data_IF_803771008766
#
_entry.id   IF_803771008766
#
_cell.length_a   1.000
_cell.length_b   1.000
_cell.length_c   1.000
_cell.angle_alpha   90.00
_cell.angle_beta   90.00
_cell.angle_gamma   90.00
#
_symmetry.space_group_name_H-M   'P 1'
#
loop_
_entity.id
_entity.type
_entity.pdbx_description
1 polymer ?
#
# COMPACT_ATOMS: atom_id res chain seq x y z
N UNK A 1 13.17 -77.33 -24.28
CA UNK A 1 12.50 -75.87 -25.29
C UNK A 1 12.83 -74.54 -24.57
N UNK A 2 13.63 -73.64 -24.33
CA UNK A 2 13.53 -73.11 -23.46
C UNK A 2 13.46 -71.62 -24.19
N UNK A 3 12.22 -71.24 -23.89
CA UNK A 3 11.85 -69.39 -24.70
C UNK A 3 12.23 -68.63 -23.79
N UNK A 4 13.35 -67.89 -24.73
CA UNK A 4 14.04 -66.56 -23.81
C UNK A 4 13.11 -65.23 -24.45
N UNK A 5 12.65 -64.84 -23.09
CA UNK A 5 11.91 -63.75 -23.43
C UNK A 5 12.79 -62.67 -23.19
N UNK A 6 12.93 -61.86 -24.40
CA UNK A 6 13.86 -60.89 -24.95
C UNK A 6 12.97 -59.34 -24.14
N UNK A 7 13.14 -59.23 -23.04
CA UNK A 7 12.63 -57.46 -22.47
C UNK A 7 13.33 -56.08 -23.10
N UNK A 8 12.52 -55.79 -24.19
CA UNK A 8 13.23 -54.31 -24.79
C UNK A 8 12.47 -53.28 -23.62
N UNK A 9 13.62 -52.72 -22.94
CA UNK A 9 13.48 -51.44 -22.23
C UNK A 9 13.58 -50.15 -23.38
N UNK A 10 12.17 -49.77 -23.86
CA UNK A 10 12.31 -48.16 -24.06
C UNK A 10 12.46 -47.18 -23.25
N UNK A 11 13.84 -47.12 -23.61
CA UNK A 11 14.11 -45.31 -22.74
C UNK A 11 14.03 -44.26 -23.56
N UNK A 12 12.71 -44.03 -22.28
CA UNK A 12 11.90 -42.16 -22.56
C UNK A 12 13.21 -41.15 -22.68
N UNK A 13 13.67 -40.80 -23.55
CA UNK A 13 14.27 -39.81 -23.63
C UNK A 13 13.84 -38.51 -23.85
N UNK A 14 13.69 -37.91 -21.87
CA UNK A 14 13.39 -36.39 -21.40
C UNK A 14 14.24 -35.59 -22.55
N UNK A 15 13.97 -34.88 -23.43
CA UNK A 15 14.42 -33.93 -24.05
C UNK A 15 13.99 -32.87 -22.91
N UNK A 16 14.73 -32.50 -22.04
CA UNK A 16 14.44 -30.99 -21.52
C UNK A 16 14.53 -30.02 -22.65
N UNK A 17 13.63 -29.17 -22.76
CA UNK A 17 13.56 -27.74 -23.44
C UNK A 17 14.29 -27.04 -22.48
N UNK A 18 15.65 -26.67 -22.76
CA UNK A 18 16.56 -25.34 -22.20
C UNK A 18 16.05 -24.46 -22.77
N UNK A 19 14.82 -23.32 -22.06
CA UNK A 19 14.78 -22.39 -22.44
C UNK A 19 15.66 -21.46 -22.07
N UNK A 20 16.84 -20.76 -23.16
CA UNK A 20 17.50 -19.47 -22.81
C UNK A 20 17.08 -18.55 -22.27
N UNK A 21 17.02 -17.79 -21.29
CA UNK A 21 17.05 -16.74 -20.98
C UNK A 21 17.35 -16.06 -21.73
N UNK A 22 17.15 -15.25 -22.46
CA UNK A 22 17.72 -13.96 -23.79
C UNK A 22 17.56 -12.67 -22.88
N UNK A 23 18.26 -11.80 -23.14
CA UNK A 23 17.74 -10.25 -23.10
C UNK A 23 16.60 -9.81 -23.95
N UNK A 24 15.34 -9.65 -23.67
CA UNK A 24 14.44 -8.85 -24.11
C UNK A 24 14.63 -7.10 -24.40
N UNK A 25 13.78 -7.12 -25.68
CA UNK A 25 13.59 -5.52 -25.94
C UNK A 25 12.91 -4.61 -25.44
N UNK A 26 11.82 -5.46 -24.78
CA UNK A 26 11.18 -4.45 -23.34
C UNK A 26 11.14 -5.40 -22.57
N UNK A 27 12.33 -4.64 -21.34
CA UNK A 27 12.78 -5.63 -20.23
C UNK A 27 11.60 -5.22 -19.76
N UNK A 28 11.41 -6.42 -18.21
CA UNK A 28 10.40 -7.06 -17.10
C UNK A 28 10.87 -5.58 -15.99
N UNK A 29 10.21 -4.66 -15.43
CA UNK A 29 10.21 -4.03 -14.06
C UNK A 29 9.39 -4.39 -12.97
N UNK A 30 9.25 -3.25 -12.42
CA UNK A 30 8.17 -3.72 -10.83
C UNK A 30 8.33 -2.50 -9.86
N UNK A 31 7.44 -2.08 -10.09
CA UNK A 31 7.76 -1.18 -8.52
C UNK A 31 6.43 -1.33 -7.59
N UNK A 32 6.62 -0.80 -6.31
CA UNK A 32 6.12 -1.55 -5.27
C UNK A 32 5.55 -0.15 -4.20
N UNK A 33 4.90 -0.03 -3.87
CA UNK A 33 4.78 1.02 -3.20
C UNK A 33 3.74 0.69 -1.73
N UNK A 34 3.62 1.31 -0.46
CA UNK A 34 3.37 1.52 0.58
C UNK A 34 2.45 2.58 0.62
N UNK A 35 1.08 2.10 0.72
CA UNK A 35 0.25 3.58 0.89
C UNK A 35 -0.61 3.48 2.05
N UNK A 36 -0.05 3.98 3.20
CA UNK A 36 -0.51 3.49 4.58
C UNK A 36 -0.08 2.53 5.23
N UNK A 37 -1.01 1.58 5.17
CA UNK A 37 -1.00 -0.41 5.37
C UNK A 37 -0.91 -0.86 4.01
N UNK A 38 -0.92 -0.21 2.95
CA UNK A 38 -2.12 -1.15 1.89
C UNK A 38 -0.01 -1.17 1.19
N UNK A 39 0.05 -2.41 0.39
CA UNK A 39 0.81 -2.80 -0.05
C UNK A 39 0.65 -2.80 -1.79
N UNK A 40 0.92 -2.13 -2.58
CA UNK A 40 0.22 -2.08 -4.21
C UNK A 40 1.90 -2.13 -4.65
N UNK A 41 1.46 -3.24 -6.11
CA UNK A 41 2.37 -3.59 -6.85
C UNK A 41 2.14 -3.57 -8.18
N UNK A 42 2.77 -3.13 -9.09
CA UNK A 42 2.91 -2.94 -10.47
C UNK A 42 4.02 -3.52 -11.29
N UNK A 43 3.76 -4.97 -11.87
CA UNK A 43 5.27 -5.41 -12.63
C UNK A 43 4.39 -5.37 -14.30
N UNK A 44 5.26 -5.19 -14.88
CA UNK A 44 5.25 -4.96 -15.96
C UNK A 44 6.43 -5.24 -17.30
N UNK A 45 6.09 -4.72 -18.02
CA UNK A 45 7.22 -4.51 -19.38
C UNK A 45 7.77 -3.08 -20.17
N UNK A 46 8.74 -2.93 -20.32
CA UNK A 46 9.00 -1.58 -20.52
C UNK A 46 9.37 -1.15 -22.21
N UNK A 47 8.56 -1.09 -23.38
CA UNK A 47 8.61 -0.90 -24.14
C UNK A 47 9.34 0.75 -24.46
N UNK A 48 10.44 0.61 -25.79
CA UNK A 48 10.95 1.97 -26.02
C UNK A 48 10.18 2.14 -26.81
N UNK A 49 10.51 3.74 -27.39
CA UNK A 49 9.65 4.76 -28.09
C UNK A 49 10.62 4.13 -29.66
N UNK A 50 12.28 4.32 -29.66
CA UNK A 50 13.01 3.91 -30.96
C UNK A 50 12.53 4.78 -31.91
N UNK A 51 12.16 5.73 -31.65
CA UNK A 51 11.97 6.79 -32.58
C UNK A 51 10.69 6.66 -33.78
N UNK A 52 9.58 5.67 -33.29
CA UNK A 52 8.32 5.33 -33.81
C UNK A 52 7.37 6.36 -33.11
N UNK A 53 6.47 6.70 -33.82
CA UNK A 53 5.21 7.14 -33.57
C UNK A 53 4.34 6.09 -32.66
N UNK A 54 3.90 6.13 -31.05
CA UNK A 54 4.12 5.98 -30.34
C UNK A 54 1.98 5.66 -30.46
N UNK A 55 1.45 7.08 -29.75
CA UNK A 55 0.19 7.22 -29.93
C UNK A 55 -0.79 7.04 -31.42
N UNK A 56 -1.77 6.21 -32.02
CA UNK A 56 -2.07 6.79 -33.14
C UNK A 56 -1.81 5.54 -34.37
N UNK A 57 -0.43 4.80 -33.84
CA UNK A 57 0.50 3.94 -34.83
C UNK A 57 0.86 2.64 -34.30
N UNK A 58 1.84 2.76 -32.92
CA UNK A 58 2.23 1.29 -32.80
C UNK A 58 0.89 1.18 -31.82
N UNK A 59 0.58 1.83 -31.20
CA UNK A 59 -0.79 1.74 -30.05
C UNK A 59 -2.50 2.41 -30.43
N UNK A 60 -3.04 2.22 -31.61
CA UNK A 60 -4.01 2.73 -31.92
C UNK A 60 -5.12 3.52 -31.23
N UNK A 61 -5.46 4.64 -31.71
CA UNK A 61 -6.81 5.22 -30.64
C UNK A 61 -8.36 4.29 -30.83
N UNK A 62 -8.81 4.08 -29.93
CA UNK A 62 -10.25 3.77 -29.72
C UNK A 62 -9.68 2.08 -29.26
N UNK A 63 -8.95 1.47 -29.49
CA UNK A 63 -8.40 -0.13 -29.37
C UNK A 63 -7.72 -0.27 -28.35
N UNK A 64 -7.78 -1.74 -27.32
CA UNK A 64 -7.56 -1.85 -25.76
C UNK A 64 -6.09 -2.56 -26.44
N UNK A 65 -5.25 -1.91 -25.26
CA UNK A 65 -3.68 -1.94 -24.91
C UNK A 65 -3.16 -2.46 -23.52
N UNK A 66 -2.42 -3.24 -23.94
CA UNK A 66 -2.23 -4.03 -22.43
C UNK A 66 -1.58 -3.34 -21.49
N UNK A 67 -1.13 -1.93 -21.51
CA UNK A 67 -0.52 -0.72 -21.04
C UNK A 67 0.83 -0.87 -20.47
N UNK A 68 1.51 -1.42 -21.93
CA UNK A 68 2.51 -2.14 -21.57
C UNK A 68 3.70 -3.01 -23.18
N UNK A 69 4.17 -4.00 -22.53
CA UNK A 69 4.30 -4.99 -24.02
C UNK A 69 4.37 -6.53 -22.96
N UNK A 70 4.69 -7.59 -24.00
CA UNK A 70 4.78 -9.13 -23.46
C UNK A 70 3.19 -9.19 -22.68
N UNK A 71 3.13 -10.00 -21.92
CA UNK A 71 2.86 -10.17 -20.83
C UNK A 71 1.50 -8.98 -20.09
N UNK A 72 0.74 -8.64 -20.37
CA UNK A 72 -0.20 -7.47 -19.72
C UNK A 72 0.45 -6.69 -17.74
N UNK A 73 0.19 -5.89 -18.16
CA UNK A 73 0.51 -4.98 -17.36
C UNK A 73 -0.07 -5.35 -15.71
N UNK A 74 0.51 -6.10 -14.61
CA UNK A 74 -0.50 -6.66 -13.74
C UNK A 74 -0.38 -5.36 -12.53
N UNK A 75 -1.35 -5.23 -12.12
CA UNK A 75 -1.03 -4.18 -10.38
C UNK A 75 -2.35 -5.36 -9.45
N UNK A 76 -1.11 -5.48 -8.59
CA UNK A 76 -1.76 -5.81 -6.94
C UNK A 76 -1.87 -5.26 -6.16
N UNK A 77 -3.12 -5.50 -5.18
CA UNK A 77 -3.15 -4.57 -3.40
C UNK A 77 -3.68 -5.84 -2.74
N UNK A 78 -3.18 -5.74 -1.62
CA UNK A 78 -3.28 -6.69 -0.18
C UNK A 78 -4.09 -6.48 0.41
N UNK A 79 -5.14 -4.59 0.58
CA UNK A 79 -6.43 -4.45 0.66
C UNK A 79 -7.42 -3.67 -0.22
N UNK A 80 -8.56 -3.47 0.21
CA UNK A 80 -9.46 -2.78 -0.72
C UNK A 80 -9.05 -1.19 -0.75
N UNK A 81 -9.15 -0.32 -1.62
CA UNK A 81 -8.57 0.55 -2.11
C UNK A 81 -9.50 1.35 -2.57
N UNK A 82 -9.46 2.66 -3.47
CA UNK A 82 -10.32 3.43 -4.03
C UNK A 82 -9.01 3.30 -5.44
N UNK A 83 -9.64 3.50 -6.59
CA UNK A 83 -9.00 3.81 -7.78
C UNK A 83 -9.73 5.43 -8.40
N UNK A 84 -9.73 6.64 -8.61
CA UNK A 84 -10.20 7.77 -8.51
C UNK A 84 -11.62 7.98 -8.21
N UNK A 85 -11.18 7.40 -7.00
CA UNK A 85 -12.63 7.49 -5.87
C UNK A 85 -13.59 6.13 -6.31
N UNK A 86 -13.35 5.48 -7.11
CA UNK A 86 -13.92 3.91 -7.11
C UNK A 86 -13.21 2.97 -6.45
N UNK A 87 -14.26 2.30 -5.93
CA UNK A 87 -13.78 1.00 -5.05
C UNK A 87 -13.13 0.25 -5.74
N UNK A 88 -11.94 -0.65 -5.28
CA UNK A 88 -11.47 -1.76 -6.12
C UNK A 88 -10.68 -2.84 -4.54
N UNK A 89 -11.64 -3.86 -5.05
CA UNK A 89 -11.00 -4.40 -3.67
C UNK A 89 -9.69 -5.66 -4.00
N UNK A 90 -9.33 -5.66 -2.92
CA UNK A 90 -7.88 -7.01 -2.38
C UNK A 90 -8.14 -7.83 -3.52
N UNK A 91 -6.96 -7.89 -4.34
CA UNK A 91 -6.72 -8.67 -5.50
C UNK A 91 -5.30 -8.17 -6.49
N UNK A 92 -5.51 -9.41 -7.63
CA UNK A 92 -4.39 -9.05 -8.58
C UNK A 92 -5.42 -8.80 -10.36
N UNK A 93 -4.98 -7.49 -10.99
CA UNK A 93 -5.85 -7.70 -11.56
C UNK A 93 -4.51 -6.99 -13.06
N UNK A 94 -4.55 -7.36 -14.66
CA UNK A 94 -4.81 -6.52 -15.82
C UNK A 94 -4.69 -5.34 -16.04
N UNK A 95 -4.48 -4.46 -15.99
CA UNK A 95 -4.22 -3.46 -16.35
C UNK A 95 -4.17 -3.42 -17.72
N UNK A 96 -5.37 -2.58 -18.55
CA UNK A 96 -5.72 -2.33 -19.80
C UNK A 96 -5.83 -1.03 -20.42
N UNK A 97 -5.60 -0.50 -21.65
CA UNK A 97 -6.21 1.12 -21.47
C UNK A 97 -6.30 1.12 -23.30
N UNK A 98 -7.35 2.16 -23.29
CA UNK A 98 -8.09 2.37 -24.77
C UNK A 98 -7.82 3.81 -24.80
N UNK A 99 -6.76 4.09 -25.57
CA UNK A 99 -6.16 5.63 -25.77
C UNK A 99 -7.17 6.24 -26.71
N UNK A 100 -7.31 7.65 -26.41
CA UNK A 100 -8.44 8.37 -27.68
C UNK A 100 -7.69 9.47 -28.29
N UNK A 101 -8.08 9.89 -29.28
CA UNK A 101 -7.22 10.74 -29.85
C UNK A 101 -8.12 12.32 -29.05
N UNK A 102 -7.15 13.21 -28.36
CA UNK A 102 -7.86 14.59 -27.88
C UNK A 102 -9.04 14.01 -26.68
N UNK A 103 -9.26 13.06 -25.88
CA UNK A 103 -10.22 13.09 -25.04
C UNK A 103 -9.41 12.19 -23.60
N UNK A 104 -10.73 11.89 -22.95
CA UNK A 104 -9.87 10.75 -22.16
C UNK A 104 -10.11 9.09 -22.40
N UNK A 105 -9.11 8.66 -21.83
CA UNK A 105 -8.63 7.44 -22.16
C UNK A 105 -10.01 6.14 -21.00
N UNK A 106 -9.56 5.39 -21.68
CA UNK A 106 -10.42 4.09 -20.96
C UNK A 106 -8.97 3.46 -19.67
N UNK A 107 -9.21 3.44 -18.39
CA UNK A 107 -8.23 2.69 -17.94
C UNK A 107 -9.12 1.36 -17.39
N UNK A 108 -9.11 0.37 -17.45
CA UNK A 108 -9.15 -1.25 -17.00
C UNK A 108 -8.81 -1.96 -16.36
N UNK A 109 -9.21 -2.32 -14.80
CA UNK A 109 -8.68 -3.66 -14.39
C UNK A 109 -9.67 -4.34 -14.68
N UNK A 110 -8.83 -5.68 -14.76
CA UNK A 110 -9.77 -6.73 -15.46
C UNK A 110 -9.30 -8.27 -14.36
N UNK A 111 -9.66 -8.97 -14.49
CA UNK A 111 -9.38 -10.21 -13.01
C UNK A 111 -8.77 -11.30 -14.24
N UNK A 112 -8.68 -11.35 -15.58
CA UNK A 112 -7.83 -11.97 -16.09
C UNK A 112 -6.14 -11.62 -16.12
N UNK A 113 -5.66 -12.13 -15.47
CA UNK A 113 -4.19 -12.01 -14.88
C UNK A 113 -3.25 -12.70 -15.98
N UNK A 114 -3.49 -13.68 -16.90
CA UNK A 114 -2.45 -14.76 -17.75
C UNK A 114 -2.38 -14.03 -19.24
N UNK A 115 -3.12 -13.09 -19.46
CA UNK A 115 -3.26 -12.40 -20.80
C UNK A 115 -1.96 -11.99 -21.47
N UNK A 116 -1.76 -12.37 -22.63
CA UNK A 116 -0.51 -12.37 -23.30
C UNK A 116 -0.90 -11.68 -24.80
N UNK A 117 -0.91 -10.20 -24.32
CA UNK A 117 -1.84 -9.07 -25.28
C UNK A 117 -2.95 -8.78 -25.12
N UNK A 118 -3.89 -8.17 -25.93
CA UNK A 118 -5.15 -7.63 -25.56
C UNK A 118 -6.13 -8.63 -26.61
N UNK A 119 -5.75 -9.08 -27.34
CA UNK A 119 -7.22 -10.06 -28.35
C UNK A 119 -8.03 -10.65 -27.58
N UNK A 120 -7.40 -11.21 -26.64
CA UNK A 120 -8.86 -12.34 -25.83
C UNK A 120 -9.11 -11.42 -24.60
N UNK A 121 -9.25 -10.22 -24.52
CA UNK A 121 -9.57 -9.59 -23.08
C UNK A 121 -11.64 -9.70 -23.31
N UNK A 122 -11.67 -10.13 -21.73
CA UNK A 122 -12.79 -10.99 -21.60
C UNK A 122 -13.51 -9.44 -20.82
N UNK A 123 -14.24 -8.22 -21.30
CA UNK A 123 -14.55 -7.49 -20.80
C UNK A 123 -15.59 -7.62 -19.68
N UNK A 124 -16.33 -8.78 -19.29
CA UNK A 124 -17.34 -9.31 -18.25
C UNK A 124 -16.44 -9.66 -16.80
N UNK A 125 -15.30 -9.67 -17.02
CA UNK A 125 -13.98 -9.53 -16.33
C UNK A 125 -14.01 -8.29 -15.58
N UNK A 126 -14.05 -7.33 -16.24
CA UNK A 126 -13.13 -5.92 -15.57
C UNK A 126 -13.67 -5.94 -14.38
N UNK A 127 -13.24 -5.79 -13.66
CA UNK A 127 -13.30 -5.28 -11.75
C UNK A 127 -13.67 -3.86 -11.92
N UNK A 128 -13.24 -2.58 -12.46
CA UNK A 128 -13.15 -1.27 -12.71
C UNK A 128 -12.56 -0.85 -14.12
N UNK A 129 -13.38 -0.08 -14.31
CA UNK A 129 -13.23 0.95 -16.12
C UNK A 129 -13.49 2.32 -15.50
N UNK A 130 -12.15 3.04 -15.85
CA UNK A 130 -12.19 4.56 -15.53
C UNK A 130 -12.27 5.16 -16.88
N UNK A 131 -12.44 6.65 -16.78
CA UNK A 131 -11.93 7.40 -18.04
C UNK A 131 -11.33 8.69 -17.42
N UNK A 132 -9.99 8.63 -17.66
CA UNK A 132 -8.39 9.47 -17.28
C UNK A 132 -8.60 9.82 -18.58
N UNK A 133 -7.96 11.90 -18.31
CA UNK A 133 -7.36 12.55 -19.21
C UNK A 133 -6.22 12.42 -18.96
N UNK A 134 -5.28 12.08 -20.08
CA UNK A 134 -4.03 11.68 -20.71
C UNK A 134 -3.33 13.34 -20.16
N UNK A 135 -1.99 13.51 -19.48
CA UNK A 135 -1.52 14.94 -19.67
C UNK A 135 -0.05 14.27 -20.54
N UNK A 136 0.09 15.64 -21.30
CA UNK A 136 1.10 15.96 -21.95
C UNK A 136 2.69 16.10 -20.80
N UNK A 137 3.78 15.18 -21.68
CA UNK A 137 4.83 15.99 -19.91
C UNK A 137 6.13 16.17 -20.85
N UNK A 138 6.49 17.34 -20.65
CA UNK A 138 7.54 18.04 -20.99
C UNK A 138 8.86 16.63 -21.48
N UNK A 139 9.01 15.70 -20.76
CA UNK A 139 10.26 14.95 -20.68
C UNK A 139 9.31 13.08 -21.90
N UNK A 140 10.12 13.50 -22.74
CA UNK A 140 9.75 12.63 -23.96
C UNK A 140 10.43 11.21 -23.06
N UNK A 141 9.40 10.65 -22.15
CA UNK A 141 9.57 9.44 -21.44
C UNK A 141 10.11 8.21 -22.68
N UNK A 142 11.74 7.71 -22.83
CA UNK A 142 11.51 7.06 -24.11
C UNK A 142 11.55 5.55 -23.61
N UNK A 143 11.53 4.90 -22.32
CA UNK A 143 10.99 3.60 -22.47
C UNK A 143 9.61 3.88 -20.97
N UNK A 144 8.37 3.05 -21.59
CA UNK A 144 7.45 3.23 -20.70
C UNK A 144 8.10 3.01 -19.05
N UNK A 145 7.32 3.55 -18.41
CA UNK A 145 7.39 3.62 -16.55
C UNK A 145 6.35 3.79 -15.81
N UNK A 146 6.18 3.34 -14.97
CA UNK A 146 5.33 3.53 -13.58
C UNK A 146 6.18 3.86 -12.79
N UNK A 147 5.11 4.42 -11.66
CA UNK A 147 6.06 5.19 -10.56
C UNK A 147 4.90 6.02 -9.61
N UNK A 148 5.38 5.95 -8.15
CA UNK A 148 4.85 6.88 -7.46
C UNK A 148 4.95 8.21 -7.28
N UNK A 149 4.01 8.97 -7.03
CA UNK A 149 3.97 10.29 -6.80
C UNK A 149 3.18 10.72 -5.66
N UNK A 150 3.58 11.72 -4.46
CA UNK A 150 2.45 12.69 -3.54
C UNK A 150 1.45 11.14 -2.64
N UNK A 151 2.63 10.18 -2.56
CA UNK A 151 2.58 9.46 -1.38
C UNK A 151 2.93 9.86 0.14
N UNK A 152 1.24 9.45 0.64
CA UNK A 152 1.09 9.83 2.14
C UNK A 152 0.37 8.48 2.60
N UNK A 153 0.19 8.61 3.86
CA UNK A 153 -0.50 7.39 4.60
C UNK A 153 -1.99 7.47 4.36
N UNK A 154 -2.51 8.03 3.47
CA UNK A 154 -4.02 7.45 2.92
C UNK A 154 -4.34 7.83 1.32
N UNK A 155 -3.15 8.23 0.80
CA UNK A 155 -3.08 8.04 -0.29
C UNK A 155 -1.76 8.37 -1.37
N UNK A 156 -1.37 8.04 -2.57
CA UNK A 156 -0.64 8.30 -3.37
C UNK A 156 -1.36 8.79 -5.17
N UNK A 157 -0.35 8.93 -6.11
CA UNK A 157 -0.33 8.46 -7.28
C UNK A 157 0.12 7.44 -7.90
N UNK A 158 -0.29 6.88 -8.73
CA UNK A 158 0.36 5.82 -10.10
C UNK A 158 0.04 6.45 -11.26
N UNK A 159 1.29 6.91 -11.85
CA UNK A 159 1.74 7.67 -12.86
C UNK A 159 2.59 6.01 -14.05
N UNK A 160 1.80 6.29 -15.02
CA UNK A 160 2.50 6.06 -16.05
C UNK A 160 2.68 6.41 -17.01
N UNK A 161 4.14 6.74 -17.37
CA UNK A 161 5.10 7.38 -18.20
C UNK A 161 5.37 7.28 -19.15
N UNK A 162 4.84 7.53 -21.17
CA UNK A 162 5.58 6.85 -22.13
C UNK A 162 5.27 8.04 -23.52
N UNK A 163 6.38 8.29 -23.90
CA UNK A 163 5.87 9.01 -25.23
C UNK A 163 5.94 10.53 -25.03
N UNK A 164 5.85 10.80 -24.01
CA UNK A 164 5.29 12.32 -23.98
C UNK A 164 4.28 12.48 -23.32
N UNK A 165 3.20 11.61 -22.86
CA UNK A 165 2.03 11.33 -21.96
C UNK A 165 2.24 10.28 -21.10
N UNK A 166 1.41 11.05 -20.02
CA UNK A 166 1.13 10.80 -18.52
C UNK A 166 -0.79 10.14 -18.45
N UNK A 167 -0.84 9.02 -17.82
CA UNK A 167 -1.77 9.02 -16.98
C UNK A 167 -1.62 8.82 -15.51
N UNK A 168 -2.36 9.62 -14.81
CA UNK A 168 -2.63 9.44 -13.06
C UNK A 168 -3.33 8.78 -12.68
N UNK A 169 -3.46 7.69 -11.92
CA UNK A 169 -4.22 7.40 -11.48
C UNK A 169 -4.49 7.41 -9.43
N UNK A 170 -5.02 8.23 -9.34
CA UNK A 170 -5.06 8.64 -7.61
C UNK A 170 -5.60 7.00 -7.05
N UNK A 171 -4.97 6.72 -5.81
CA UNK A 171 -5.03 5.84 -5.17
C UNK A 171 -4.98 5.89 -3.98
N UNK A 172 -6.73 5.48 -3.37
CA UNK A 172 -6.64 5.92 -1.87
C UNK A 172 -6.94 4.65 -1.15
N UNK A 173 -6.02 4.50 -0.05
CA UNK A 173 -6.25 3.34 0.81
C UNK A 173 -6.62 3.81 2.22
N UNK A 174 -7.34 3.27 2.83
CA UNK A 174 -7.97 3.71 4.55
C UNK A 174 -7.60 2.65 4.89
N UNK A 175 -6.56 3.06 6.22
CA UNK A 175 -5.77 2.04 6.49
C UNK A 175 -5.99 2.14 8.29
N UNK A 176 -7.73 2.46 8.39
CA UNK A 176 -8.34 2.73 9.63
C UNK A 176 -8.81 0.81 9.86
N UNK A 177 -9.34 0.41 9.13
CA UNK A 177 -10.15 -0.93 9.06
C UNK A 177 -9.04 -2.14 9.19
N UNK A 178 -7.67 -1.45 8.47
CA UNK A 178 -6.19 -2.80 8.21
C UNK A 178 -5.71 -2.37 10.06
N UNK A 179 -5.69 -1.17 10.49
CA UNK A 179 -4.99 -1.21 12.05
C UNK A 179 -6.02 -1.54 12.94
N UNK A 180 -7.07 -1.39 13.16
CA UNK A 180 -8.22 -2.18 14.28
C UNK A 180 -7.70 -3.76 13.63
N UNK A 181 -7.79 -4.24 12.59
CA UNK A 181 -7.54 -6.00 12.69
C UNK A 181 -6.09 -5.88 13.20
N UNK A 182 -4.91 -5.55 12.59
CA UNK A 182 -3.77 -5.26 13.37
C UNK A 182 -3.75 -5.16 14.99
N UNK A 183 -4.64 -4.40 15.53
CA UNK A 183 -4.67 -4.05 17.11
C UNK A 183 -5.85 -5.17 17.65
N UNK A 184 -6.39 -5.92 17.15
CA UNK A 184 -7.08 -6.94 17.10
C UNK A 184 -6.15 -8.44 17.31
N UNK A 185 -5.35 -8.49 16.15
CA UNK A 185 -4.61 -9.41 16.39
C UNK A 185 -3.32 -9.18 17.24
N UNK A 186 -3.06 -8.11 17.71
CA UNK A 186 -1.44 -8.31 18.39
C UNK A 186 -2.07 -8.41 19.76
N UNK A 187 -3.73 -8.06 20.32
CA UNK A 187 -3.83 -8.15 21.80
C UNK A 187 -4.18 -9.63 22.14
N UNK A 188 -4.49 -10.70 21.32
CA UNK A 188 -4.61 -11.70 20.99
C UNK A 188 -3.23 -12.74 20.49
N UNK A 189 -2.73 -11.91 20.20
CA UNK A 189 -1.27 -12.76 20.38
C UNK A 189 -0.27 -12.20 21.52
N UNK A 190 -0.46 -11.33 22.06
CA UNK A 190 0.39 -10.59 22.97
C UNK A 190 0.42 -11.79 24.28
N UNK A 191 1.33 -11.65 24.94
CA UNK A 191 1.54 -12.31 26.59
C UNK A 191 1.25 -11.42 27.29
N UNK A 192 0.33 -11.88 28.62
CA UNK A 192 -0.61 -11.38 29.34
C UNK A 192 0.10 -10.08 29.80
N UNK A 193 1.54 -10.47 30.00
CA UNK A 193 2.67 -9.13 30.56
C UNK A 193 3.09 -8.09 29.44
N UNK A 194 2.69 -8.05 28.28
CA UNK A 194 2.83 -7.43 27.57
C UNK A 194 1.47 -6.59 26.89
N UNK A 195 0.74 -7.04 26.92
CA UNK A 195 -0.74 -6.48 26.66
C UNK A 195 -0.62 -4.97 26.43
N UNK A 196 -0.07 -4.61 27.85
CA UNK A 196 -0.58 -3.30 27.92
C UNK A 196 0.50 -2.29 26.92
N UNK A 197 1.49 -2.66 26.48
CA UNK A 197 2.39 -1.81 25.55
C UNK A 197 1.63 -1.82 24.13
N UNK A 198 0.62 -3.13 23.79
CA UNK A 198 -0.45 -2.72 22.66
C UNK A 198 -1.62 -1.97 23.27
N UNK A 199 -1.91 -2.40 23.76
CA UNK A 199 -2.85 -1.15 24.51
C UNK A 199 -2.37 0.23 24.71
N UNK A 200 -1.14 0.67 24.86
CA UNK A 200 -0.88 1.95 25.10
C UNK A 200 -1.03 2.48 23.43
N UNK A 201 0.02 1.59 22.68
CA UNK A 201 0.33 1.85 20.88
C UNK A 201 -1.43 2.07 20.76
N UNK A 202 -2.12 1.13 20.57
CA UNK A 202 -3.52 1.61 20.13
C UNK A 202 -3.95 2.79 20.42
N UNK A 203 -4.48 3.31 21.69
CA UNK A 203 -4.36 4.31 22.29
C UNK A 203 -3.81 5.61 21.78
N UNK A 204 -2.19 5.52 21.47
CA UNK A 204 -1.73 6.72 20.77
C UNK A 204 -2.03 6.48 19.19
N UNK A 205 -2.50 5.69 18.72
CA UNK A 205 -2.87 5.45 17.45
C UNK A 205 -4.19 6.38 17.34
N UNK A 206 -5.18 6.32 18.40
CA UNK A 206 -6.76 6.40 18.41
C UNK A 206 -6.67 8.18 18.57
N UNK A 207 -5.50 8.64 19.77
CA UNK A 207 -5.52 9.85 19.64
C UNK A 207 -4.94 10.74 18.66
N UNK A 208 -3.87 10.07 17.53
CA UNK A 208 -3.70 10.81 16.27
C UNK A 208 -4.76 10.45 15.06
N UNK A 209 -5.51 9.82 15.59
CA UNK A 209 -6.72 9.54 14.06
C UNK A 209 -8.44 10.11 14.76
N UNK A 210 -8.28 10.68 16.00
CA UNK A 210 -9.70 11.00 16.73
C UNK A 210 -10.72 10.47 17.16
N UNK A 211 -9.96 8.80 17.60
CA UNK A 211 -11.11 8.16 18.14
C UNK A 211 -10.93 7.82 19.22
N UNK A 212 -11.25 8.83 20.02
CA UNK A 212 -11.29 9.20 21.21
C UNK A 212 -11.83 8.02 22.50
N UNK A 213 -13.10 7.84 21.94
CA UNK A 213 -13.81 6.55 22.87
C UNK A 213 -12.52 5.51 22.97
N UNK A 214 -12.32 4.87 21.88
CA UNK A 214 -12.06 3.81 21.95
C UNK A 214 -10.08 4.08 22.70
N UNK A 215 -9.66 5.34 22.09
CA UNK A 215 -8.21 5.38 22.80
C UNK A 215 -8.36 5.19 24.64
N UNK A 216 -9.56 5.74 25.04
CA UNK A 216 -9.63 6.19 26.36
C UNK A 216 -10.16 4.87 26.94
N UNK A 217 -10.49 3.82 26.47
CA UNK A 217 -10.66 2.67 26.58
C UNK A 217 -9.60 1.47 26.95
N UNK A 218 -8.88 1.80 25.61
CA UNK A 218 -7.51 1.12 25.47
C UNK A 218 -6.39 1.84 26.74
N UNK A 219 -6.62 3.16 26.63
CA UNK A 219 -5.14 3.48 27.69
C UNK A 219 -5.51 3.26 28.95
N UNK A 220 -6.85 3.06 29.66
CA UNK A 220 -7.23 2.96 30.72
C UNK A 220 -6.28 1.60 31.15
N UNK A 221 -6.90 0.59 29.62
CA UNK A 221 -5.85 -0.77 30.35
C UNK A 221 -4.52 -0.75 30.61
N UNK A 222 -4.16 0.04 29.70
CA UNK A 222 -2.95 0.06 29.56
C UNK A 222 -2.08 0.26 30.97
N UNK A 223 -2.63 1.65 31.36
CA UNK A 223 -2.29 1.97 32.83
C UNK A 223 -2.49 1.27 33.95
N UNK A 224 -3.81 0.34 33.42
CA UNK A 224 -4.22 -0.11 35.05
C UNK A 224 -3.16 -1.64 34.73
N UNK A 225 -2.44 -2.26 33.64
CA UNK A 225 -1.38 -3.04 33.80
C UNK A 225 0.11 -2.57 33.88
N UNK A 226 0.39 -1.08 33.92
CA UNK A 226 1.80 -0.79 33.81
C UNK A 226 1.81 0.57 33.85
N UNK A 227 2.03 0.86 34.70
CA UNK A 227 2.03 2.41 35.17
C UNK A 227 3.50 3.11 34.47
N UNK A 228 3.42 3.86 33.79
CA UNK A 228 4.79 4.56 32.74
C UNK A 228 4.29 5.88 32.41
N UNK A 229 5.18 7.13 32.09
CA UNK A 229 5.10 8.15 31.36
C UNK A 229 4.73 8.20 31.09
N UNK A 230 4.48 7.54 29.15
CA UNK A 230 4.18 8.04 27.92
C UNK A 230 2.89 7.61 28.28
N UNK A 231 2.43 6.49 28.92
CA UNK A 231 0.95 5.91 28.90
C UNK A 231 0.09 7.05 29.67
N UNK A 232 0.45 7.66 30.17
CA UNK A 232 -0.17 8.89 31.33
C UNK A 232 -0.39 9.94 30.19
N UNK A 233 0.91 10.50 29.73
CA UNK A 233 0.86 11.40 28.72
C UNK A 233 -0.46 11.14 27.61
N UNK A 234 -0.10 10.24 26.95
CA UNK A 234 -1.10 9.73 25.71
C UNK A 234 -2.66 9.77 26.51
N UNK A 235 -3.31 8.93 28.05
CA UNK A 235 -4.03 9.56 28.51
C UNK A 235 -4.77 11.00 28.63
N UNK A 236 -3.68 11.81 29.02
CA UNK A 236 -4.04 13.12 29.03
C UNK A 236 -4.48 13.66 27.55
N UNK A 237 -3.42 13.87 26.80
CA UNK A 237 -4.02 13.84 25.71
C UNK A 237 -5.79 13.45 25.02
N UNK A 238 -5.87 12.24 25.26
CA UNK A 238 -7.05 11.71 25.04
C UNK A 238 -8.32 12.44 26.11
N UNK A 239 -8.10 12.79 26.63
CA UNK A 239 -8.96 13.77 27.87
C UNK A 239 -9.03 14.30 27.34
N UNK A 240 -8.45 15.40 27.12
CA UNK A 240 -8.50 17.03 26.33
C UNK A 240 -8.87 16.73 25.20
N UNK A 241 -8.71 16.04 24.01
CA UNK A 241 -9.73 15.78 23.27
C UNK A 241 -11.18 15.51 23.45
N UNK A 242 -11.56 14.91 24.68
CA UNK A 242 -12.96 14.78 25.37
C UNK A 242 -13.49 15.72 26.26
N UNK A 243 -12.44 16.83 26.19
CA UNK A 243 -12.94 18.51 26.76
C UNK A 243 -12.83 17.79 28.54
N UNK A 244 -12.32 17.14 28.86
CA UNK A 244 -11.81 16.43 30.61
C UNK A 244 -10.67 17.40 30.61
N UNK A 245 -10.48 18.98 30.22
CA UNK A 245 -8.90 19.60 30.79
C UNK A 245 -8.55 19.51 31.97
N UNK A 246 -9.46 19.23 33.13
CA UNK A 246 -8.51 19.25 34.37
C UNK A 246 -8.28 17.38 34.93
N UNK A 247 -9.00 16.95 34.35
CA UNK A 247 -8.23 15.16 34.40
C UNK A 247 -7.28 14.78 33.69
N UNK A 248 -7.23 15.69 31.95
CA UNK A 248 -5.55 15.98 31.14
C UNK A 248 -4.65 16.13 32.16
N UNK A 249 -4.83 17.73 32.70
CA UNK A 249 -3.60 18.08 33.20
C UNK A 249 -3.62 17.01 34.71
N UNK A 250 -3.78 16.88 35.56
CA UNK A 250 -3.84 15.68 36.28
C UNK A 250 -2.72 14.48 35.71
N UNK A 251 -3.28 13.92 34.88
CA UNK A 251 -2.54 12.58 33.78
C UNK A 251 -1.69 13.09 33.49
N UNK A 252 -0.67 14.18 32.68
CA UNK A 252 -0.02 14.78 32.83
C UNK A 252 0.89 14.93 33.52
N UNK A 253 0.68 15.71 34.62
CA UNK A 253 1.54 15.71 36.07
C UNK A 253 1.99 14.31 36.41
N UNK A 254 0.97 13.43 36.70
CA UNK A 254 1.57 11.99 36.69
C UNK A 254 2.59 11.65 35.55
N UNK A 255 2.59 11.89 34.57
CA UNK A 255 3.55 11.50 33.56
C UNK A 255 4.88 12.45 33.65
N UNK A 256 4.72 13.42 34.28
CA UNK A 256 6.06 14.35 34.71
C UNK A 256 6.35 13.60 35.48
N UNK A 257 5.77 13.19 36.57
CA UNK A 257 6.30 12.44 38.39
C UNK A 257 7.07 11.07 37.52
N UNK A 258 6.31 10.23 36.60
CA UNK A 258 7.23 9.01 36.62
C UNK A 258 8.53 9.16 35.51
N UNK A 259 8.50 10.32 35.02
CA UNK A 259 9.43 10.06 33.61
C UNK A 259 10.41 11.09 34.15
N UNK A 260 10.60 12.18 35.37
CA UNK A 260 11.79 12.95 36.00
C UNK A 260 11.76 11.74 36.71
N UNK A 261 11.27 10.60 37.38
CA UNK A 261 11.85 9.45 38.63
C UNK A 261 12.50 8.61 38.00
N UNK A 262 12.21 8.47 36.33
CA UNK A 262 12.62 7.46 36.02
C UNK A 262 13.91 7.43 35.14
N UNK A 263 14.05 9.06 34.78
CA UNK A 263 15.32 9.70 33.84
C UNK A 263 16.67 9.90 35.62
N UNK A 264 15.85 10.47 36.47
CA UNK A 264 17.13 10.46 37.36
C UNK A 264 17.45 8.89 38.03
N UNK A 265 16.62 7.83 38.23
CA UNK A 265 16.61 6.90 38.77
C UNK A 265 18.30 5.85 37.60
N UNK A 266 18.22 6.71 35.97
CA UNK A 266 18.75 6.18 34.85
C UNK A 266 20.12 7.45 35.05
N UNK A 267 20.31 8.38 35.64
CA UNK A 267 21.33 9.43 35.54
C UNK A 267 21.38 10.17 34.43
N UNK A 268 19.82 10.53 33.41
CA UNK A 268 19.69 11.28 32.87
C UNK A 268 18.72 12.19 32.96
N UNK A 269 18.42 13.23 31.79
CA UNK A 269 17.24 14.20 32.18
C UNK A 269 15.81 13.62 31.66
N UNK A 270 14.54 13.99 31.57
CA UNK A 270 13.40 13.24 31.12
C UNK A 270 13.49 14.61 30.00
N UNK A 271 13.61 14.26 28.54
CA UNK A 271 13.65 14.69 27.67
C UNK A 271 12.31 15.24 26.81
N UNK A 272 11.25 14.90 27.51
CA UNK A 272 9.51 15.39 27.26
C UNK A 272 9.41 16.56 27.75
N UNK A 273 9.89 16.43 29.34
CA UNK A 273 9.31 17.92 30.30
C UNK A 273 8.61 18.98 29.75
N UNK A 274 9.73 19.71 28.95
CA UNK A 274 9.00 21.01 28.00
C UNK A 274 7.87 20.46 27.04
N UNK A 275 7.44 19.48 26.66
CA UNK A 275 6.73 19.23 25.67
C UNK A 275 5.25 19.35 26.39
N UNK A 276 5.65 18.40 27.38
CA UNK A 276 3.77 18.03 28.40
C UNK A 276 3.53 19.55 29.05
N UNK A 277 4.43 20.34 29.69
CA UNK A 277 4.43 21.56 30.36
C UNK A 277 3.86 22.46 29.12
N UNK A 278 4.03 22.53 28.11
CA UNK A 278 3.21 23.06 27.40
C UNK A 278 1.72 22.63 26.73
N UNK A 279 1.76 21.23 26.62
CA UNK A 279 0.12 20.72 26.64
C UNK A 279 -0.92 21.20 27.84
N UNK A 280 0.13 20.94 28.71
CA UNK A 280 -0.94 21.50 30.17
C UNK A 280 -1.32 22.80 30.43
N UNK A 281 -0.29 23.93 29.91
CA UNK A 281 -0.60 25.66 29.71
C UNK A 281 -1.56 25.52 28.42
N UNK A 282 -1.53 24.71 27.60
CA UNK A 282 -2.61 24.36 26.10
C UNK A 282 -4.00 24.69 27.06
N UNK A 283 -4.46 23.42 28.01
CA UNK A 283 -5.44 23.16 28.01
C UNK A 283 -5.43 23.65 29.57
N UNK A 284 -5.36 24.71 30.40
CA UNK A 284 -6.11 26.02 30.69
C UNK A 284 -6.71 26.71 30.77
#
# INVERSE_FOLDING_TARGET
>A
MKKLFTLTIAGLISIGTFAQDLPKPSPAAKVEQRVGLTDITVSYSRPGVKGRTIWGDLVPYGEVWRAGANKATMFSTNSNIKVNGQDLLAGEYSIFMIPENGGDWAVIFNKETELWGAGNLNREEDALNLEVSPEMIENNTERLEYHFTDVNMKAGELCMDWAGMRITLMIEADPMEQAMKNITTALEEAEEGDKWKVYRTAASFAEDNNMTAEGLEWIKESVSQMENWYSYWVYAGLLAQNGENQEAIKKAEKALEIGKKDAEANGSTFGYEERILADIEGWK
#
